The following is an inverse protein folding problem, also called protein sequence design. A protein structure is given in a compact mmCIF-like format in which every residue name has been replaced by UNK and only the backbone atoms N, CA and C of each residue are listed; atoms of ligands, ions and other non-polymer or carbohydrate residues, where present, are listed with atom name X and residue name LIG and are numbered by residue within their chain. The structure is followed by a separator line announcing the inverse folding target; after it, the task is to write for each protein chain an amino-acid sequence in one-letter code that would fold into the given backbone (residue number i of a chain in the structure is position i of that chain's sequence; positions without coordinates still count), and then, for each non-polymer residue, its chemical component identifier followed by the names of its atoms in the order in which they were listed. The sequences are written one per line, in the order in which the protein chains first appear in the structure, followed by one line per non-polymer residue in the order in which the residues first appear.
data_IF_871836443695
#
_entry.id   IF_871836443695
#
_cell.length_a   1.000
_cell.length_b   1.000
_cell.length_c   1.000
_cell.angle_alpha   90.00
_cell.angle_beta   90.00
_cell.angle_gamma   90.00
#
_symmetry.space_group_name_H-M   'P 1'
#
loop_
_entity.id
_entity.type
_entity.pdbx_description
1 polymer ?
2 polymer ?
3 polymer ?
4 non-polymer ?
5 water ?
#
# COMPACT_ATOMS: atom_id res chain seq x y z
N UNK A 7 12.92 6.05 16.60
CA UNK A 7 11.98 5.01 16.13
C UNK A 7 10.68 5.64 15.65
N UNK A 8 9.72 5.69 16.59
CA UNK A 8 8.44 6.30 16.26
C UNK A 8 7.73 5.77 15.05
N UNK A 9 8.43 5.03 14.23
CA UNK A 9 7.81 4.42 13.04
C UNK A 9 6.57 3.67 13.55
N UNK A 10 5.52 3.70 12.76
CA UNK A 10 4.29 3.03 13.02
C UNK A 10 3.46 3.38 14.22
N UNK A 11 3.89 4.28 15.10
CA UNK A 11 3.07 4.72 16.26
C UNK A 11 2.45 6.06 15.74
N UNK A 12 1.17 5.90 15.55
CA UNK A 12 0.30 6.93 14.99
C UNK A 12 -0.08 7.93 16.06
N UNK A 13 0.23 9.19 15.80
CA UNK A 13 0.00 10.27 16.73
C UNK A 13 -1.45 10.54 17.09
N UNK A 14 -2.38 10.05 16.31
CA UNK A 14 -3.80 10.34 16.62
C UNK A 14 -4.40 9.17 17.39
N UNK A 15 -3.65 8.09 17.50
CA UNK A 15 -4.12 6.85 18.13
C UNK A 15 -3.17 6.29 19.16
N UNK A 16 -2.29 5.45 18.69
CA UNK A 16 -1.30 4.79 19.54
C UNK A 16 -0.65 5.82 20.45
N UNK A 17 -0.75 7.09 20.07
CA UNK A 17 -0.12 8.14 20.86
C UNK A 17 -0.96 8.80 21.92
N UNK A 18 -2.26 8.84 21.80
CA UNK A 18 -3.19 9.45 22.77
C UNK A 18 -3.86 8.27 23.47
N UNK A 19 -3.22 7.14 23.18
CA UNK A 19 -3.78 5.88 23.70
C UNK A 19 -5.20 5.62 23.21
N UNK A 20 -5.50 5.87 21.95
CA UNK A 20 -6.81 5.64 21.35
C UNK A 20 -6.76 4.49 20.35
N UNK A 21 -7.87 3.78 20.21
CA UNK A 21 -7.86 2.65 19.25
C UNK A 21 -8.73 3.05 18.07
N UNK A 22 -8.41 2.57 16.89
CA UNK A 22 -9.26 2.86 15.70
C UNK A 22 -10.34 1.76 15.69
N UNK A 23 -11.45 2.08 15.11
CA UNK A 23 -12.62 1.28 15.00
C UNK A 23 -12.44 -0.13 14.50
N UNK A 24 -11.40 -0.49 13.81
CA UNK A 24 -11.39 -1.89 13.30
C UNK A 24 -10.17 -2.69 13.66
N UNK A 25 -9.26 -2.11 14.40
CA UNK A 25 -7.99 -2.72 14.77
C UNK A 25 -8.12 -3.96 15.63
N UNK A 26 -9.18 -3.92 16.41
CA UNK A 26 -9.51 -5.03 17.35
C UNK A 26 -9.34 -6.33 16.56
N UNK A 27 -10.17 -6.40 15.55
CA UNK A 27 -10.28 -7.48 14.60
C UNK A 27 -8.96 -8.17 14.32
N UNK A 28 -7.97 -7.35 14.01
CA UNK A 28 -6.62 -7.79 13.69
C UNK A 28 -5.97 -8.61 14.80
N UNK A 29 -5.84 -7.88 15.89
CA UNK A 29 -5.18 -8.36 17.13
C UNK A 29 -5.76 -9.71 17.45
N UNK A 30 -7.08 -9.75 17.31
CA UNK A 30 -7.84 -10.97 17.54
C UNK A 30 -7.38 -12.03 16.55
N UNK A 31 -7.17 -11.63 15.30
CA UNK A 31 -6.75 -12.62 14.28
C UNK A 31 -5.41 -13.24 14.59
N UNK A 32 -4.50 -12.52 15.23
CA UNK A 32 -3.18 -13.07 15.59
C UNK A 32 -3.41 -14.00 16.81
N UNK A 33 -4.39 -14.85 16.61
CA UNK A 33 -4.76 -15.83 17.65
C UNK A 33 -3.87 -17.07 17.43
N UNK B 1 -10.92 0.27 -2.86
CA UNK B 1 -11.17 -0.88 -1.96
C UNK B 1 -12.55 -1.47 -2.20
N UNK B 2 -12.69 -2.75 -2.44
CA UNK B 2 -14.01 -3.40 -2.51
C UNK B 2 -14.33 -3.95 -1.09
N UNK B 3 -15.53 -3.61 -0.66
CA UNK B 3 -16.14 -3.93 0.60
C UNK B 3 -15.47 -3.30 1.81
N UNK B 4 -14.87 -2.15 1.68
CA UNK B 4 -14.14 -1.53 2.82
C UNK B 4 -15.07 -0.50 3.46
N UNK B 5 -14.50 0.49 4.11
CA UNK B 5 -15.34 1.56 4.72
C UNK B 5 -14.44 2.80 4.77
N UNK B 6 -15.09 3.91 5.09
CA UNK B 6 -14.36 5.19 5.17
C UNK B 6 -13.33 5.08 6.28
N UNK B 7 -12.07 5.29 5.96
CA UNK B 7 -11.05 5.24 7.03
C UNK B 7 -11.28 6.44 7.95
N UNK B 8 -10.64 6.46 9.12
CA UNK B 8 -10.63 7.53 10.11
C UNK B 8 -9.53 8.54 9.84
N UNK B 9 -9.79 9.80 10.15
CA UNK B 9 -8.71 10.81 9.88
C UNK B 9 -7.55 10.50 10.82
N UNK B 10 -6.40 10.27 10.21
CA UNK B 10 -5.11 10.02 10.85
C UNK B 10 -4.81 8.54 11.01
N UNK B 11 -5.72 7.76 10.48
CA UNK B 11 -5.66 6.30 10.57
C UNK B 11 -4.49 5.69 9.83
N UNK B 12 -4.04 6.26 8.72
CA UNK B 12 -2.89 5.76 7.95
C UNK B 12 -1.93 6.91 7.58
N UNK B 13 -1.13 7.35 8.53
CA UNK B 13 -0.20 8.45 8.35
C UNK B 13 0.89 8.14 7.33
N UNK B 14 0.99 6.88 6.94
CA UNK B 14 2.05 6.51 6.00
C UNK B 14 1.48 6.44 4.59
N UNK B 15 0.19 6.65 4.49
CA UNK B 15 -0.51 6.59 3.19
C UNK B 15 -0.07 7.73 2.26
N UNK B 16 0.49 7.28 1.13
CA UNK B 16 0.97 8.10 0.04
C UNK B 16 0.12 7.93 -1.22
N UNK B 17 -0.26 9.06 -1.83
CA UNK B 17 -1.02 9.11 -3.05
C UNK B 17 -0.06 9.62 -4.15
N UNK B 18 0.21 8.67 -5.05
CA UNK B 18 1.10 8.89 -6.21
C UNK B 18 0.23 9.57 -7.27
N UNK B 19 0.55 10.84 -7.50
CA UNK B 19 -0.22 11.68 -8.43
C UNK B 19 0.51 11.96 -9.75
N UNK B 20 -0.33 12.09 -10.76
CA UNK B 20 0.03 12.31 -12.18
C UNK B 20 -0.28 13.74 -12.60
N UNK B 21 0.71 14.49 -13.05
CA UNK B 21 0.66 15.89 -13.43
C UNK B 21 -0.16 16.18 -14.68
N UNK B 22 -0.01 15.45 -15.77
CA UNK B 22 -0.84 15.66 -16.97
C UNK B 22 -1.13 14.30 -17.60
N UNK B 23 -2.36 13.83 -17.58
CA UNK B 23 -3.52 14.47 -16.97
C UNK B 23 -3.36 14.44 -15.44
N UNK B 24 -4.10 15.31 -14.79
CA UNK B 24 -4.05 15.32 -13.30
C UNK B 24 -4.85 14.09 -12.82
N UNK B 25 -4.16 13.05 -12.38
CA UNK B 25 -4.94 11.85 -12.02
C UNK B 25 -4.37 10.90 -11.00
N UNK B 26 -5.29 10.20 -10.30
CA UNK B 26 -4.79 9.18 -9.35
C UNK B 26 -4.12 8.13 -10.24
N UNK B 27 -3.00 7.66 -9.76
CA UNK B 27 -2.18 6.68 -10.45
C UNK B 27 -2.01 5.43 -9.62
N UNK B 28 -1.84 5.62 -8.32
CA UNK B 28 -1.55 4.47 -7.44
C UNK B 28 -1.50 4.93 -5.98
N UNK B 29 -1.20 3.97 -5.14
CA UNK B 29 -0.98 4.22 -3.71
C UNK B 29 0.55 4.10 -3.54
N UNK B 30 1.01 4.24 -2.32
CA UNK B 30 2.42 4.11 -1.92
C UNK B 30 2.45 4.33 -0.40
N UNK B 31 3.62 4.16 0.18
CA UNK B 31 3.73 4.33 1.65
C UNK B 31 5.03 5.07 1.97
N UNK B 32 5.01 5.81 3.07
CA UNK B 32 6.12 6.59 3.62
C UNK B 32 6.87 5.70 4.64
N UNK B 33 8.07 5.39 4.21
CA UNK B 33 8.97 4.52 4.97
C UNK B 33 10.01 5.32 5.74
N UNK B 34 10.14 6.59 5.42
CA UNK B 34 11.15 7.50 6.04
C UNK B 34 10.77 8.91 5.65
N UNK B 35 11.56 9.93 5.95
CA UNK B 35 11.24 11.33 5.63
C UNK B 35 11.60 11.66 4.20
N UNK B 36 12.37 10.78 3.62
CA UNK B 36 12.86 10.95 2.25
C UNK B 36 12.39 9.92 1.24
N UNK B 37 12.03 8.72 1.66
CA UNK B 37 11.66 7.64 0.76
C UNK B 37 10.23 7.19 0.91
N UNK B 38 9.68 6.94 -0.27
CA UNK B 38 8.28 6.43 -0.37
C UNK B 38 8.40 4.99 -0.83
N UNK B 39 7.48 4.11 -0.49
CA UNK B 39 7.57 2.71 -0.98
C UNK B 39 6.43 2.40 -1.93
N UNK B 40 6.79 1.80 -3.09
CA UNK B 40 5.70 1.46 -4.06
C UNK B 40 6.03 0.22 -4.87
N UNK B 41 5.10 -0.21 -5.69
CA UNK B 41 5.19 -1.32 -6.64
C UNK B 41 5.74 -0.74 -7.97
N UNK B 42 6.46 -1.59 -8.67
CA UNK B 42 7.15 -1.24 -9.92
C UNK B 42 6.14 -1.04 -11.04
N UNK B 43 5.10 -1.86 -10.95
CA UNK B 43 4.01 -1.85 -11.95
C UNK B 43 3.28 -0.52 -11.98
N UNK B 44 3.40 0.33 -10.98
CA UNK B 44 2.70 1.64 -11.05
C UNK B 44 3.51 2.58 -11.98
N UNK B 45 4.74 2.13 -12.17
CA UNK B 45 5.74 2.88 -12.91
C UNK B 45 6.10 2.32 -14.27
N UNK B 46 6.28 1.02 -14.35
CA UNK B 46 6.75 0.38 -15.56
C UNK B 46 5.94 -0.85 -15.90
N UNK B 47 5.20 -0.69 -16.98
CA UNK B 47 4.40 -1.78 -17.55
C UNK B 47 4.37 -1.65 -19.08
N UNK B 48 5.53 -1.99 -19.64
CA UNK B 48 5.76 -1.98 -21.10
C UNK B 48 4.56 -2.35 -21.94
N UNK B 49 3.95 -3.48 -21.66
CA UNK B 49 2.72 -3.89 -22.33
C UNK B 49 1.62 -2.84 -22.26
N UNK B 50 1.65 -1.91 -21.32
CA UNK B 50 0.57 -0.89 -21.24
C UNK B 50 1.05 0.49 -21.68
N UNK B 51 2.28 0.44 -22.21
CA UNK B 51 2.93 1.71 -22.61
C UNK B 51 3.10 2.55 -21.33
N UNK B 52 3.40 1.93 -20.20
CA UNK B 52 3.52 2.62 -18.90
C UNK B 52 4.98 2.68 -18.44
N UNK B 53 5.52 3.89 -18.54
CA UNK B 53 6.92 4.14 -18.11
C UNK B 53 6.99 5.62 -17.75
N UNK B 54 6.70 5.85 -16.48
CA UNK B 54 6.66 7.14 -15.81
C UNK B 54 8.07 7.46 -15.33
N UNK B 55 8.45 8.71 -15.36
CA UNK B 55 9.77 9.21 -14.97
C UNK B 55 9.63 10.17 -13.77
N UNK B 56 10.80 10.50 -13.23
CA UNK B 56 10.91 11.32 -12.04
C UNK B 56 10.07 12.60 -12.15
N UNK B 57 9.76 13.02 -13.35
CA UNK B 57 9.02 14.30 -13.48
C UNK B 57 7.57 14.13 -13.86
N UNK B 58 7.08 12.93 -13.95
CA UNK B 58 5.68 12.73 -14.39
C UNK B 58 4.76 12.75 -13.17
N UNK B 59 5.33 12.33 -12.07
CA UNK B 59 4.66 12.12 -10.81
C UNK B 59 4.87 13.20 -9.75
N UNK B 60 3.91 13.22 -8.81
CA UNK B 60 3.86 14.08 -7.64
C UNK B 60 3.41 13.21 -6.47
N UNK B 61 4.16 13.14 -5.39
CA UNK B 61 3.74 12.29 -4.24
C UNK B 61 2.97 13.13 -3.23
N UNK B 62 1.67 12.94 -3.08
CA UNK B 62 0.93 13.73 -2.03
C UNK B 62 0.72 12.82 -0.82
N UNK B 63 1.24 13.27 0.31
CA UNK B 63 1.19 12.56 1.60
C UNK B 63 0.20 13.29 2.53
N UNK B 64 -0.31 12.61 3.55
CA UNK B 64 -1.24 13.13 4.51
C UNK B 64 -2.62 13.42 3.94
N UNK B 65 -3.00 12.93 2.76
CA UNK B 65 -4.35 13.22 2.23
C UNK B 65 -5.34 12.29 2.95
N UNK B 66 -6.60 12.62 2.83
CA UNK B 66 -7.74 11.91 3.43
C UNK B 66 -8.84 11.86 2.36
N UNK B 67 -9.17 13.08 1.96
CA UNK B 67 -10.08 13.32 0.83
C UNK B 67 -9.35 12.76 -0.41
N UNK B 68 -10.14 12.17 -1.26
CA UNK B 68 -9.65 11.66 -2.56
C UNK B 68 -9.36 12.84 -3.49
N UNK B 69 -10.30 13.74 -3.74
CA UNK B 69 -10.24 14.84 -4.65
C UNK B 69 -9.77 16.22 -4.22
N UNK B 70 -10.12 16.70 -3.06
CA UNK B 70 -9.78 18.04 -2.59
C UNK B 70 -8.31 18.25 -2.28
N UNK B 71 -7.85 19.42 -2.72
CA UNK B 71 -6.48 19.82 -2.35
C UNK B 71 -6.59 20.23 -0.85
N UNK B 72 -6.21 19.34 0.02
CA UNK B 72 -6.29 19.58 1.48
C UNK B 72 -5.04 20.32 1.95
N UNK B 73 -5.16 21.64 1.89
CA UNK B 73 -4.12 22.57 2.23
C UNK B 73 -3.92 22.75 3.74
N UNK B 74 -2.62 22.88 3.95
CA UNK B 74 -1.98 23.09 5.23
C UNK B 74 -1.95 21.73 5.94
N UNK B 75 -2.60 20.78 5.29
CA UNK B 75 -2.67 19.42 5.86
C UNK B 75 -1.85 18.39 5.09
N UNK B 76 -2.08 18.34 3.80
CA UNK B 76 -1.36 17.43 2.91
C UNK B 76 -0.18 18.20 2.32
N UNK B 77 0.79 17.43 1.89
CA UNK B 77 2.00 17.95 1.28
C UNK B 77 2.32 17.12 0.02
N UNK B 78 2.35 17.90 -1.04
CA UNK B 78 2.70 17.48 -2.41
C UNK B 78 4.22 17.59 -2.47
N UNK B 79 4.93 16.57 -2.85
CA UNK B 79 6.38 16.51 -2.94
C UNK B 79 6.80 15.95 -4.32
N UNK B 80 8.05 16.32 -4.58
CA UNK B 80 8.77 16.08 -5.81
C UNK B 80 9.89 15.08 -5.56
N UNK B 81 10.05 14.25 -6.57
CA UNK B 81 10.95 13.12 -6.65
C UNK B 81 12.36 13.43 -7.13
N UNK B 82 13.29 12.75 -6.52
CA UNK B 82 14.69 12.84 -6.86
C UNK B 82 15.04 11.80 -7.93
N UNK B 83 14.61 10.60 -7.67
CA UNK B 83 14.91 9.38 -8.40
C UNK B 83 13.94 8.28 -7.99
N UNK B 84 13.79 7.42 -8.98
CA UNK B 84 12.99 6.19 -8.88
C UNK B 84 13.96 5.02 -9.11
N UNK B 85 13.85 4.02 -8.28
CA UNK B 85 14.62 2.79 -8.29
C UNK B 85 13.60 1.64 -8.31
N UNK B 86 13.71 0.88 -9.38
CA UNK B 86 12.90 -0.32 -9.63
C UNK B 86 13.80 -1.53 -9.37
N UNK B 87 13.21 -2.51 -8.71
CA UNK B 87 13.99 -3.75 -8.47
C UNK B 87 14.56 -4.22 -9.79
N UNK B 88 15.89 -4.33 -9.84
CA UNK B 88 16.57 -4.78 -11.05
C UNK B 88 16.01 -6.08 -11.63
N UNK B 89 15.48 -6.95 -10.79
CA UNK B 89 14.90 -8.21 -11.29
C UNK B 89 13.41 -8.26 -11.16
N UNK B 90 12.70 -7.16 -11.36
CA UNK B 90 11.22 -7.11 -11.34
C UNK B 90 10.76 -7.84 -12.59
N UNK B 91 9.72 -8.65 -12.51
CA UNK B 91 9.31 -9.46 -13.67
C UNK B 91 7.94 -9.17 -14.24
N UNK B 92 7.91 -8.09 -15.00
CA UNK B 92 6.68 -7.62 -15.67
C UNK B 92 6.41 -8.57 -16.83
N UNK B 93 7.46 -9.18 -17.37
CA UNK B 93 7.27 -10.12 -18.49
C UNK B 93 6.36 -11.28 -18.13
N UNK B 94 6.65 -11.91 -17.01
CA UNK B 94 5.93 -13.14 -16.66
C UNK B 94 4.99 -13.13 -15.51
N UNK B 95 5.43 -12.92 -14.27
CA UNK B 95 4.51 -12.95 -13.12
C UNK B 95 4.58 -11.67 -12.31
N UNK B 96 5.10 -10.61 -12.86
CA UNK B 96 5.18 -9.33 -12.10
C UNK B 96 6.02 -9.61 -10.84
N UNK B 97 7.01 -10.46 -11.01
CA UNK B 97 7.91 -10.91 -9.96
C UNK B 97 8.89 -9.80 -9.63
N UNK B 98 8.92 -9.50 -8.35
CA UNK B 98 9.76 -8.49 -7.72
C UNK B 98 9.20 -7.09 -7.95
N UNK B 99 7.90 -6.98 -7.89
CA UNK B 99 7.13 -5.76 -8.07
C UNK B 99 7.41 -4.81 -6.90
N UNK B 100 8.57 -4.18 -6.88
CA UNK B 100 8.98 -3.26 -5.79
C UNK B 100 9.70 -2.09 -6.42
N UNK B 101 9.61 -0.93 -5.79
CA UNK B 101 10.26 0.31 -6.26
C UNK B 101 10.34 1.37 -5.16
N UNK B 102 11.49 1.98 -5.10
CA UNK B 102 11.79 3.04 -4.13
C UNK B 102 11.72 4.39 -4.83
N UNK B 103 11.06 5.36 -4.25
CA UNK B 103 10.95 6.72 -4.79
C UNK B 103 11.61 7.67 -3.77
N UNK B 104 12.50 8.51 -4.28
CA UNK B 104 13.22 9.46 -3.40
C UNK B 104 12.68 10.89 -3.53
N UNK B 105 12.41 11.43 -2.36
CA UNK B 105 11.79 12.76 -2.23
C UNK B 105 12.82 13.86 -2.47
N UNK B 106 12.35 14.91 -3.11
CA UNK B 106 13.27 16.03 -3.43
C UNK B 106 13.77 16.66 -2.15
N UNK B 107 12.91 16.68 -1.14
CA UNK B 107 13.16 17.19 0.21
C UNK B 107 12.41 16.39 1.30
N UNK B 108 13.00 16.43 2.49
CA UNK B 108 12.45 15.76 3.64
C UNK B 108 11.04 16.34 3.90
N UNK B 109 10.18 15.41 4.22
CA UNK B 109 8.79 15.66 4.54
C UNK B 109 8.65 15.67 6.08
N UNK B 110 8.00 16.76 6.47
CA UNK B 110 7.72 17.10 7.86
C UNK B 110 6.52 16.30 8.35
N UNK B 111 6.84 15.53 9.39
CA UNK B 111 5.84 14.68 10.05
C UNK B 111 4.88 15.58 10.83
N UNK B 112 3.61 15.21 10.83
CA UNK B 112 2.52 15.92 11.51
C UNK B 112 1.60 14.83 12.05
N UNK B 113 0.47 15.15 12.62
CA UNK B 113 -0.50 14.16 13.13
C UNK B 113 -1.04 13.37 11.92
N UNK B 114 -0.74 13.84 10.73
CA UNK B 114 -1.24 13.19 9.52
C UNK B 114 -0.19 12.45 8.69
N UNK B 115 1.04 12.80 8.93
CA UNK B 115 2.23 12.31 8.24
C UNK B 115 3.18 11.60 9.20
N UNK B 116 3.22 10.29 9.06
CA UNK B 116 4.05 9.42 9.90
C UNK B 116 4.34 8.12 9.17
N UNK B 117 5.60 7.71 9.19
CA UNK B 117 6.03 6.50 8.52
C UNK B 117 5.66 5.19 9.23
N UNK B 118 5.52 4.16 8.39
CA UNK B 118 5.27 2.80 8.93
C UNK B 118 6.66 2.14 9.09
N UNK B 119 6.71 1.00 9.73
CA UNK B 119 8.02 0.32 9.85
C UNK B 119 8.14 -0.78 8.79
N UNK B 120 9.39 -1.19 8.61
CA UNK B 120 9.63 -2.40 7.74
C UNK B 120 9.78 -3.55 8.75
N UNK B 121 9.37 -4.76 8.33
CA UNK B 121 9.42 -5.94 9.19
C UNK B 121 10.84 -6.52 9.34
N UNK B 122 11.08 -7.09 10.52
CA UNK B 122 12.34 -7.82 10.73
C UNK B 122 11.98 -9.32 10.65
N UNK B 123 13.03 -10.08 10.70
CA UNK B 123 12.93 -11.55 10.63
C UNK B 123 11.92 -12.08 11.65
N UNK B 124 12.08 -11.63 12.91
CA UNK B 124 11.21 -12.17 13.96
C UNK B 124 9.76 -11.77 13.84
N UNK B 125 9.52 -10.52 13.53
CA UNK B 125 8.13 -10.01 13.37
C UNK B 125 7.53 -10.63 12.10
N UNK B 126 8.26 -10.45 11.01
CA UNK B 126 7.88 -11.01 9.71
C UNK B 126 7.50 -12.48 9.91
N UNK B 127 8.34 -13.10 10.70
CA UNK B 127 8.29 -14.49 11.11
C UNK B 127 6.99 -14.88 11.82
N UNK B 128 6.67 -14.07 12.82
CA UNK B 128 5.55 -14.41 13.70
C UNK B 128 4.20 -13.85 13.30
N UNK B 129 4.20 -12.97 12.32
CA UNK B 129 2.96 -12.29 11.88
C UNK B 129 2.52 -12.75 10.51
N UNK B 130 3.47 -13.11 9.68
CA UNK B 130 3.18 -13.62 8.32
C UNK B 130 2.84 -15.12 8.38
N UNK B 131 1.58 -15.36 8.66
CA UNK B 131 0.97 -16.67 8.87
C UNK B 131 -0.52 -16.56 8.49
N UNK B 132 -0.96 -17.64 7.86
CA UNK B 132 -2.32 -17.76 7.34
C UNK B 132 -3.35 -17.61 8.46
N UNK B 133 -4.44 -17.00 8.10
CA UNK B 133 -5.57 -16.75 9.00
C UNK B 133 -5.43 -15.37 9.66
N UNK B 134 -4.18 -14.98 9.80
CA UNK B 134 -3.74 -13.70 10.34
C UNK B 134 -4.10 -12.58 9.37
N UNK B 135 -4.91 -11.66 9.87
CA UNK B 135 -5.43 -10.53 9.15
C UNK B 135 -4.52 -9.31 9.08
N UNK B 136 -4.33 -8.87 7.83
CA UNK B 136 -3.59 -7.62 7.52
C UNK B 136 -4.65 -6.57 7.17
N UNK B 137 -4.27 -5.34 6.94
CA UNK B 137 -5.21 -4.28 6.54
C UNK B 137 -4.68 -3.55 5.29
N UNK B 138 -5.58 -3.40 4.32
CA UNK B 138 -5.26 -2.66 3.09
C UNK B 138 -6.10 -1.37 3.03
N UNK B 139 -5.41 -0.32 2.61
CA UNK B 139 -5.99 1.02 2.41
C UNK B 139 -5.65 1.61 1.05
N UNK B 140 -6.60 2.40 0.57
CA UNK B 140 -6.38 3.04 -0.76
C UNK B 140 -7.67 3.79 -1.12
N UNK B 141 -7.53 4.53 -2.21
CA UNK B 141 -8.60 5.34 -2.79
C UNK B 141 -9.00 4.70 -4.14
N UNK B 142 -8.75 3.42 -4.28
CA UNK B 142 -9.15 2.67 -5.49
C UNK B 142 -10.67 2.42 -5.50
N UNK B 143 -11.05 1.83 -6.60
CA UNK B 143 -12.42 1.43 -6.94
C UNK B 143 -13.13 0.53 -5.95
N UNK B 144 -14.37 0.91 -5.75
CA UNK B 144 -15.31 0.26 -4.83
C UNK B 144 -15.67 -1.14 -5.30
N UNK B 145 -15.78 -1.29 -6.60
CA UNK B 145 -16.14 -2.51 -7.33
C UNK B 145 -15.13 -2.75 -8.46
N UNK B 146 -15.06 -4.00 -8.94
CA UNK B 146 -14.13 -4.30 -10.07
C UNK B 146 -14.44 -3.40 -11.26
N UNK B 147 -15.67 -3.45 -11.74
CA UNK B 147 -16.12 -2.52 -12.78
C UNK B 147 -17.41 -1.92 -12.11
N UNK B 148 -17.71 -0.72 -12.49
CA UNK B 148 -18.86 -0.10 -11.78
C UNK B 148 -19.97 0.14 -12.76
N UNK B 149 -21.06 -0.57 -12.59
CA UNK B 149 -22.23 -0.42 -13.44
C UNK B 149 -23.39 0.25 -12.68
N UNK B 150 -23.98 1.22 -13.33
CA UNK B 150 -25.06 1.98 -12.64
C UNK B 150 -24.58 3.46 -12.71
N UNK B 155 -11.31 6.19 -7.50
CA UNK B 155 -12.00 6.88 -8.64
C UNK B 155 -13.52 6.72 -8.50
N UNK B 156 -13.87 6.34 -7.29
CA UNK B 156 -15.20 6.02 -6.86
C UNK B 156 -15.46 6.52 -5.44
N UNK B 157 -14.47 6.40 -4.56
CA UNK B 157 -14.64 6.69 -3.14
C UNK B 157 -14.49 8.18 -2.85
N UNK B 158 -15.18 8.58 -1.80
CA UNK B 158 -15.11 9.94 -1.29
C UNK B 158 -13.82 10.14 -0.50
N UNK B 159 -13.53 9.17 0.35
CA UNK B 159 -12.33 9.22 1.21
C UNK B 159 -11.56 7.91 1.25
N UNK B 160 -10.33 8.05 1.74
CA UNK B 160 -9.45 6.90 1.94
C UNK B 160 -10.34 5.77 2.51
N UNK B 161 -10.11 4.59 1.95
CA UNK B 161 -10.84 3.38 2.34
C UNK B 161 -9.94 2.37 3.07
N UNK B 162 -10.69 1.56 3.79
CA UNK B 162 -10.08 0.50 4.63
C UNK B 162 -10.72 -0.86 4.43
N UNK B 163 -9.88 -1.90 4.57
CA UNK B 163 -10.38 -3.29 4.52
C UNK B 163 -9.30 -4.11 5.24
N UNK B 164 -9.77 -5.01 6.11
CA UNK B 164 -8.85 -5.92 6.84
C UNK B 164 -9.02 -7.31 6.19
N UNK B 165 -7.91 -7.91 5.82
CA UNK B 165 -7.89 -9.17 5.09
C UNK B 165 -7.03 -10.28 5.66
N UNK B 166 -7.58 -11.49 5.60
CA UNK B 166 -6.91 -12.69 6.09
C UNK B 166 -5.81 -13.17 5.15
N UNK B 167 -4.64 -13.45 5.70
CA UNK B 167 -3.54 -14.05 4.92
C UNK B 167 -3.91 -15.51 4.60
N UNK B 168 -3.79 -15.90 3.35
CA UNK B 168 -4.09 -17.26 2.90
C UNK B 168 -2.82 -18.11 2.68
N UNK B 169 -3.03 -19.42 2.77
CA UNK B 169 -1.96 -20.40 2.56
C UNK B 169 -1.48 -20.49 1.10
N UNK B 170 -0.19 -20.71 0.94
CA UNK B 170 0.45 -20.84 -0.36
C UNK B 170 -0.37 -21.65 -1.35
N UNK B 171 -0.45 -22.94 -1.06
CA UNK B 171 -1.16 -23.92 -1.90
C UNK B 171 -2.56 -23.46 -2.29
N UNK B 172 -3.13 -22.66 -1.40
CA UNK B 172 -4.45 -22.08 -1.67
C UNK B 172 -4.22 -21.00 -2.73
N UNK B 173 -3.13 -20.27 -2.49
CA UNK B 173 -2.84 -19.15 -3.42
C UNK B 173 -2.57 -19.75 -4.79
N UNK B 174 -1.71 -20.74 -4.81
CA UNK B 174 -1.31 -21.47 -6.00
C UNK B 174 -2.51 -22.14 -6.66
N UNK B 175 -3.54 -22.53 -5.93
CA UNK B 175 -4.70 -23.18 -6.59
C UNK B 175 -5.59 -22.14 -7.30
N UNK B 176 -5.73 -21.01 -6.67
CA UNK B 176 -6.43 -19.80 -7.05
C UNK B 176 -6.24 -19.43 -8.51
N UNK B 177 -5.00 -19.40 -8.95
CA UNK B 177 -4.49 -18.94 -10.20
C UNK B 177 -3.54 -19.86 -10.96
N UNK B 178 -3.36 -19.41 -12.18
CA UNK B 178 -2.62 -19.94 -13.31
C UNK B 178 -1.26 -19.27 -13.49
N UNK B 179 -1.05 -18.25 -12.65
CA UNK B 179 0.22 -17.49 -12.66
C UNK B 179 1.22 -18.23 -11.76
N UNK B 180 2.48 -18.10 -12.19
CA UNK B 180 3.62 -18.66 -11.46
C UNK B 180 3.89 -17.70 -10.29
N UNK B 181 3.34 -18.12 -9.18
CA UNK B 181 3.48 -17.48 -7.86
C UNK B 181 4.93 -17.70 -7.44
N UNK B 182 5.46 -16.81 -6.62
CA UNK B 182 6.89 -17.00 -6.22
C UNK B 182 7.00 -16.73 -4.74
N UNK B 183 8.19 -16.87 -4.22
CA UNK B 183 8.55 -16.65 -2.81
C UNK B 183 8.32 -15.19 -2.41
N UNK B 184 8.43 -14.35 -3.44
CA UNK B 184 8.29 -12.89 -3.26
C UNK B 184 6.86 -12.39 -3.34
N UNK B 185 5.89 -13.28 -3.31
CA UNK B 185 4.47 -12.87 -3.39
C UNK B 185 3.78 -13.53 -2.20
N UNK B 186 2.59 -13.10 -1.89
CA UNK B 186 1.74 -13.65 -0.80
C UNK B 186 0.32 -13.25 -1.15
N UNK B 187 -0.69 -14.02 -0.79
CA UNK B 187 -2.10 -13.70 -1.16
C UNK B 187 -2.95 -13.60 0.08
N UNK B 188 -4.03 -12.86 -0.05
CA UNK B 188 -4.98 -12.60 1.03
C UNK B 188 -6.43 -12.51 0.54
N UNK B 189 -7.35 -12.58 1.51
CA UNK B 189 -8.78 -12.51 1.32
C UNK B 189 -9.54 -13.69 1.91
N UNK B 190 -10.84 -13.52 2.03
CA UNK B 190 -11.76 -14.51 2.56
C UNK B 190 -12.04 -15.61 1.55
N UNK B 191 -12.06 -16.87 1.99
CA UNK B 191 -12.41 -18.00 1.08
C UNK B 191 -13.91 -17.88 0.82
N UNK B 192 -14.27 -18.37 -0.35
CA UNK B 192 -15.66 -18.27 -0.82
C UNK B 192 -16.60 -18.91 0.20
N UNK B 193 -15.97 -19.60 1.14
CA UNK B 193 -16.64 -20.36 2.19
C UNK B 193 -16.93 -19.55 3.46
N UNK B 194 -16.24 -18.45 3.63
CA UNK B 194 -16.29 -17.67 4.86
C UNK B 194 -17.28 -16.55 4.92
N UNK B 195 -18.15 -16.52 3.95
CA UNK B 195 -19.21 -15.49 3.88
C UNK B 195 -18.65 -14.21 4.49
N UNK B 196 -17.78 -13.55 3.77
CA UNK B 196 -17.06 -12.32 4.12
C UNK B 196 -16.26 -11.89 2.88
N UNK B 197 -16.34 -10.61 2.50
CA UNK B 197 -15.58 -10.15 1.35
C UNK B 197 -14.81 -8.84 1.53
N UNK B 198 -14.29 -8.42 0.37
CA UNK B 198 -13.48 -7.21 0.23
C UNK B 198 -12.15 -7.56 -0.45
N UNK B 199 -11.53 -6.51 -0.94
CA UNK B 199 -10.23 -6.67 -1.62
C UNK B 199 -9.73 -5.27 -2.00
N UNK B 200 -8.48 -5.25 -2.47
CA UNK B 200 -7.89 -4.01 -3.02
C UNK B 200 -8.44 -3.97 -4.45
N UNK B 201 -8.61 -2.83 -5.04
CA UNK B 201 -9.10 -2.82 -6.43
C UNK B 201 -8.09 -1.99 -7.21
N UNK B 202 -8.59 -1.58 -8.34
CA UNK B 202 -7.82 -0.73 -9.27
C UNK B 202 -7.63 0.64 -8.62
N UNK B 203 -6.39 1.09 -8.53
CA UNK B 203 -6.07 2.42 -7.95
C UNK B 203 -5.55 2.24 -6.51
N UNK B 204 -5.53 0.96 -6.13
CA UNK B 204 -5.12 0.53 -4.80
C UNK B 204 -3.73 -0.10 -4.88
N UNK B 205 -3.28 -0.40 -6.08
CA UNK B 205 -1.97 -1.03 -6.29
C UNK B 205 -0.86 -0.17 -5.68
N UNK B 206 0.21 -0.82 -5.25
CA UNK B 206 1.36 -0.11 -4.73
C UNK B 206 1.14 0.43 -3.34
N UNK B 207 -0.08 0.47 -2.86
CA UNK B 207 -0.37 0.96 -1.47
C UNK B 207 0.02 -0.10 -0.46
N UNK B 208 -0.06 0.22 0.83
CA UNK B 208 0.36 -0.67 1.89
C UNK B 208 -0.64 -1.71 2.39
N UNK B 209 -0.12 -2.88 2.72
CA UNK B 209 -0.72 -4.05 3.38
C UNK B 209 0.06 -4.15 4.73
N UNK B 210 -0.53 -3.65 5.78
CA UNK B 210 0.14 -3.55 7.08
C UNK B 210 -0.57 -4.41 8.12
N UNK B 211 0.15 -4.81 9.14
CA UNK B 211 -0.39 -5.56 10.28
C UNK B 211 0.28 -5.04 11.55
N UNK B 212 -0.43 -5.11 12.67
CA UNK B 212 0.05 -4.66 13.98
C UNK B 212 0.70 -5.68 14.90
N UNK B 213 1.95 -5.41 15.22
CA UNK B 213 2.82 -6.19 16.10
C UNK B 213 2.22 -6.17 17.51
N UNK B 214 1.63 -7.30 17.87
CA UNK B 214 1.02 -7.43 19.18
C UNK B 214 2.10 -7.37 20.27
N UNK B 215 3.36 -7.30 19.86
CA UNK B 215 4.50 -7.22 20.75
C UNK B 215 4.92 -5.80 21.10
N UNK B 216 4.80 -4.88 20.15
CA UNK B 216 5.33 -3.51 20.39
C UNK B 216 4.31 -2.43 20.05
N UNK B 217 3.16 -2.87 19.56
CA UNK B 217 2.11 -1.90 19.22
C UNK B 217 2.43 -1.09 17.97
N UNK B 218 3.50 -1.49 17.31
CA UNK B 218 3.93 -0.83 16.07
C UNK B 218 3.22 -1.50 14.89
N UNK B 219 2.96 -0.68 13.88
CA UNK B 219 2.33 -1.09 12.62
C UNK B 219 3.50 -1.26 11.62
N UNK B 220 3.41 -2.39 10.92
CA UNK B 220 4.45 -2.82 10.00
C UNK B 220 3.88 -3.19 8.65
N UNK B 221 4.62 -2.74 7.64
CA UNK B 221 4.26 -3.04 6.24
C UNK B 221 4.93 -4.36 5.81
N UNK B 222 3.99 -5.30 5.63
CA UNK B 222 4.33 -6.69 5.34
C UNK B 222 4.25 -6.98 3.85
N UNK B 223 3.47 -6.21 3.15
CA UNK B 223 3.28 -6.30 1.69
C UNK B 223 2.83 -4.99 1.04
N UNK B 224 3.02 -4.91 -0.26
CA UNK B 224 2.62 -3.83 -1.21
C UNK B 224 1.50 -4.51 -2.10
N UNK B 225 0.38 -3.83 -2.34
CA UNK B 225 -0.75 -4.41 -3.16
C UNK B 225 -0.26 -4.59 -4.60
N UNK B 226 -0.34 -5.82 -5.07
CA UNK B 226 0.21 -6.23 -6.38
C UNK B 226 -0.78 -6.53 -7.49
N UNK B 227 -0.70 -7.76 -8.03
CA UNK B 227 -1.62 -8.17 -9.11
C UNK B 227 -2.75 -9.00 -8.50
N UNK B 228 -3.77 -9.23 -9.29
CA UNK B 228 -4.93 -10.07 -8.90
C UNK B 228 -5.74 -10.26 -10.21
N UNK B 229 -6.74 -11.14 -10.10
CA UNK B 229 -7.67 -11.37 -11.23
C UNK B 229 -9.00 -10.69 -10.86
N UNK B 230 -9.11 -9.46 -11.38
CA UNK B 230 -10.28 -8.59 -11.10
C UNK B 230 -10.18 -8.24 -9.61
N UNK B 231 -11.24 -7.67 -9.06
CA UNK B 231 -11.33 -7.29 -7.65
C UNK B 231 -12.51 -8.08 -7.05
N UNK B 232 -12.26 -8.65 -5.90
CA UNK B 232 -13.28 -9.39 -5.13
C UNK B 232 -14.02 -10.47 -5.91
N UNK B 233 -13.27 -11.40 -6.49
CA UNK B 233 -13.90 -12.52 -7.23
C UNK B 233 -13.88 -13.76 -6.35
N UNK B 234 -14.99 -14.50 -6.33
CA UNK B 234 -15.04 -15.74 -5.50
C UNK B 234 -13.99 -16.73 -6.00
N UNK B 235 -13.19 -17.25 -5.09
CA UNK B 235 -12.21 -18.26 -5.41
C UNK B 235 -10.83 -17.84 -5.82
N UNK B 236 -10.69 -16.55 -6.02
CA UNK B 236 -9.41 -15.91 -6.35
C UNK B 236 -9.04 -14.99 -5.15
N UNK B 237 -7.72 -14.84 -5.04
CA UNK B 237 -7.08 -14.02 -4.01
C UNK B 237 -6.20 -12.93 -4.61
N UNK B 238 -6.09 -11.87 -3.84
CA UNK B 238 -5.29 -10.67 -4.09
C UNK B 238 -3.84 -11.01 -3.70
N UNK B 239 -2.96 -10.57 -4.54
CA UNK B 239 -1.51 -10.82 -4.49
C UNK B 239 -0.76 -9.60 -3.99
N UNK B 240 0.34 -9.86 -3.33
CA UNK B 240 1.13 -8.91 -2.58
C UNK B 240 2.64 -9.13 -2.58
N UNK B 241 3.32 -8.02 -2.86
CA UNK B 241 4.78 -8.02 -2.72
C UNK B 241 5.06 -8.38 -1.23
N UNK B 242 5.97 -9.28 -1.01
CA UNK B 242 6.55 -9.75 0.22
C UNK B 242 7.68 -8.79 0.65
N UNK B 243 7.30 -7.66 1.20
CA UNK B 243 8.13 -6.58 1.66
C UNK B 243 9.33 -7.11 2.45
N UNK B 244 9.12 -8.05 3.35
CA UNK B 244 10.27 -8.50 4.18
C UNK B 244 11.21 -9.35 3.35
N UNK B 245 10.65 -9.98 2.34
CA UNK B 245 11.46 -10.83 1.43
C UNK B 245 12.48 -10.01 0.66
N UNK B 246 12.21 -8.75 0.35
CA UNK B 246 13.00 -7.83 -0.44
C UNK B 246 13.78 -6.74 0.29
N UNK B 247 13.82 -6.85 1.57
CA UNK B 247 14.44 -5.96 2.55
C UNK B 247 15.93 -5.77 2.29
N UNK B 248 16.59 -6.86 1.93
CA UNK B 248 18.04 -6.84 1.67
C UNK B 248 18.29 -5.78 0.58
N UNK B 249 17.27 -5.67 -0.27
CA UNK B 249 17.33 -4.75 -1.41
C UNK B 249 17.08 -3.33 -0.92
N UNK B 250 15.95 -3.19 -0.26
CA UNK B 250 15.59 -1.84 0.23
C UNK B 250 16.83 -1.26 0.93
N UNK B 251 17.22 -1.99 1.94
CA UNK B 251 18.35 -1.69 2.81
C UNK B 251 19.52 -1.13 2.02
N UNK B 252 19.80 -1.83 0.95
CA UNK B 252 20.91 -1.61 0.05
C UNK B 252 20.94 -0.32 -0.77
N UNK B 253 19.85 0.01 -1.41
CA UNK B 253 19.82 1.24 -2.25
C UNK B 253 19.77 2.40 -1.26
N UNK B 254 18.85 2.22 -0.33
CA UNK B 254 18.66 3.23 0.73
C UNK B 254 20.01 3.70 1.22
N UNK B 255 21.02 2.82 1.25
CA UNK B 255 22.34 3.29 1.74
C UNK B 255 23.33 3.53 0.61
N UNK B 256 23.02 3.10 -0.58
CA UNK B 256 23.88 3.39 -1.76
C UNK B 256 23.69 4.89 -2.10
N UNK B 257 22.40 5.20 -2.09
CA UNK B 257 21.84 6.48 -2.43
C UNK B 257 21.37 7.33 -1.25
N UNK B 258 21.69 6.93 -0.04
CA UNK B 258 21.35 7.72 1.16
C UNK B 258 19.90 7.49 1.61
N UNK C 4 -12.36 14.99 -11.45
CA UNK C 4 -13.10 15.11 -10.17
C UNK C 4 -12.19 15.84 -9.17
N UNK C 5 -10.90 15.70 -9.43
CA UNK C 5 -9.84 16.31 -8.61
C UNK C 5 -9.86 17.83 -8.64
N UNK C 6 -9.62 18.41 -7.47
CA UNK C 6 -9.53 19.88 -7.36
C UNK C 6 -8.09 20.22 -7.78
N UNK C 7 -7.92 21.35 -8.42
CA UNK C 7 -6.60 21.83 -8.90
C UNK C 7 -5.66 22.09 -7.72
N UNK C 8 -4.42 21.64 -7.92
CA UNK C 8 -3.42 21.86 -6.85
C UNK C 8 -2.58 23.05 -7.24
N UNK C 9 -2.10 23.74 -6.22
CA UNK C 9 -1.22 24.90 -6.44
C UNK C 9 -0.19 24.59 -7.51
N UNK C 10 -0.11 25.55 -8.43
CA UNK C 10 0.70 25.63 -9.59
C UNK C 10 2.19 25.40 -9.47
N UNK C 11 2.80 25.84 -8.37
CA UNK C 11 4.26 25.69 -8.21
C UNK C 11 4.70 24.24 -8.08
N UNK C 13 3.57 22.07 -10.19
CA UNK C 13 3.60 21.77 -11.65
C UNK C 13 4.56 22.76 -12.30
#
# INVERSE_FOLDING_TARGET
TFGSGEADCGLRPLFEKKSLEDKTERELLESYIDGR
IVEGSDAEIGMSPWQVMLFRKSPQELLCGASLISDRWVLTAAHCLLYPPWDKNFTENDLLVRIGKHSRTRYERNIEKISMLEKIYIHPRYNWRENLDRDIALMKLKKPVAFSDYIHPVCLPDRETAASLLQAGYKGRVTGWGNLKETWTANVGKGQPSVLQVVNLPIVERPVCKDSTRIRITDNMFCAGYKPDEGKRGDACEGDSGGPFVMKSPFNNRWYQMGIVSWGEGCDRDGKYGFYTHVFRLKKWIQKVIDQFGE
ENEDFEGIPGEXL
#
